data_IF_812885417231
#
_entry.id   IF_812885417231
#
_cell.length_a   1.000
_cell.length_b   1.000
_cell.length_c   1.000
_cell.angle_alpha   90.00
_cell.angle_beta   90.00
_cell.angle_gamma   90.00
#
_symmetry.space_group_name_H-M   'P 1'
#
loop_
_entity.id
_entity.type
_entity.pdbx_description
1 polymer ?
#
# COMPACT_ATOMS: atom_id res chain seq x y z
N UNK A 1 -47.65 -31.33 8.43
CA UNK A 1 -46.77 -29.95 7.55
C UNK A 1 -45.55 -29.23 9.04
N UNK A 2 -45.71 -30.07 10.20
CA UNK A 2 -44.38 -29.38 11.22
C UNK A 2 -43.18 -29.83 10.89
N UNK A 3 -43.11 -31.09 10.16
CA UNK A 3 -41.28 -31.79 9.95
C UNK A 3 -41.16 -31.64 8.39
N UNK A 4 -41.74 -30.60 7.87
CA UNK A 4 -41.01 -30.10 6.75
C UNK A 4 -39.94 -28.58 7.15
N UNK A 5 -40.74 -28.04 8.09
CA UNK A 5 -39.94 -26.63 8.62
C UNK A 5 -38.79 -27.20 9.17
N UNK A 6 -38.72 -28.01 10.04
CA UNK A 6 -37.61 -28.31 10.94
C UNK A 6 -36.49 -28.95 9.53
N UNK A 7 -36.78 -29.71 8.89
CA UNK A 7 -35.36 -30.21 8.08
C UNK A 7 -34.78 -28.54 7.25
N UNK A 8 -35.93 -27.78 6.62
CA UNK A 8 -36.01 -26.42 6.07
C UNK A 8 -35.00 -25.77 7.16
N UNK A 9 -34.50 -25.55 8.15
CA UNK A 9 -34.35 -24.55 9.18
C UNK A 9 -32.85 -25.49 9.51
N UNK A 10 -32.69 -26.90 9.44
CA UNK A 10 -31.53 -27.70 9.34
C UNK A 10 -30.70 -27.23 8.46
N UNK A 11 -30.99 -27.36 7.21
CA UNK A 11 -30.24 -27.46 5.82
C UNK A 11 -29.59 -25.92 5.93
N UNK A 12 -30.90 -24.88 5.74
CA UNK A 12 -30.17 -23.46 6.64
C UNK A 12 -29.09 -23.36 7.37
N UNK A 13 -29.48 -23.72 8.81
CA UNK A 13 -28.08 -23.55 9.69
C UNK A 13 -26.96 -24.55 9.33
N UNK A 14 -26.96 -25.33 8.47
CA UNK A 14 -25.91 -26.22 8.17
C UNK A 14 -25.02 -25.39 6.62
N UNK A 15 -25.91 -25.08 5.53
CA UNK A 15 -25.37 -24.14 4.91
C UNK A 15 -24.63 -22.76 5.51
N UNK A 16 -25.00 -22.08 6.64
CA UNK A 16 -25.17 -21.06 7.12
C UNK A 16 -23.55 -21.54 8.09
N UNK A 17 -23.76 -22.48 8.45
CA UNK A 17 -22.34 -23.04 9.07
C UNK A 17 -21.23 -23.58 8.08
N UNK A 18 -21.61 -23.49 7.02
CA UNK A 18 -20.34 -23.55 6.07
C UNK A 18 -19.85 -22.41 5.20
N UNK A 19 -19.92 -21.52 5.97
CA UNK A 19 -18.30 -20.84 5.55
C UNK A 19 -17.20 -21.35 5.41
N UNK A 20 -17.33 -22.00 4.66
CA UNK A 20 -15.84 -22.56 4.05
C UNK A 20 -14.98 -20.82 4.09
N UNK A 21 -14.23 -21.20 5.55
CA UNK A 21 -13.29 -19.57 4.77
C UNK A 21 -12.20 -20.15 3.52
N UNK A 22 -13.12 -20.16 2.17
CA UNK A 22 -11.88 -20.39 1.03
C UNK A 22 -10.62 -19.22 1.41
N UNK A 23 -9.66 -20.00 1.51
CA UNK A 23 -8.89 -18.95 1.76
C UNK A 23 -8.51 -18.58 0.09
N UNK A 24 -9.32 -16.74 0.19
CA UNK A 24 -8.82 -16.37 -1.19
C UNK A 24 -7.46 -15.35 -0.77
N UNK A 25 -6.99 -16.10 -2.06
CA UNK A 25 -5.58 -15.74 -2.68
C UNK A 25 -5.42 -14.55 -2.24
N UNK A 26 -4.35 -13.92 -1.99
CA UNK A 26 -4.16 -12.18 -1.92
C UNK A 26 -3.88 -12.02 -3.08
N UNK A 27 -4.06 -10.59 -3.37
CA UNK A 27 -3.84 -9.78 -4.57
C UNK A 27 -2.58 -8.98 -4.19
N UNK A 28 -2.42 -9.03 -3.04
CA UNK A 28 -1.19 -8.43 -2.39
C UNK A 28 -0.44 -8.94 -1.41
N UNK A 29 0.88 -9.63 -1.54
CA UNK A 29 1.39 -10.07 -0.43
C UNK A 29 2.93 -9.33 0.08
N UNK A 30 2.95 -9.47 1.01
CA UNK A 30 4.71 -8.47 1.82
C UNK A 30 5.48 -10.29 2.43
N UNK A 31 6.67 -9.87 2.60
CA UNK A 31 7.16 -10.77 3.47
C UNK A 31 8.75 -9.76 3.95
N UNK A 32 8.48 -10.10 4.80
CA UNK A 32 9.55 -9.66 6.06
C UNK A 32 10.89 -10.31 6.76
N UNK A 33 12.10 -10.56 6.61
CA UNK A 33 13.07 -11.55 6.91
C UNK A 33 14.19 -10.98 7.64
N UNK A 34 14.58 -12.41 7.89
CA UNK A 34 15.73 -11.84 9.18
C UNK A 34 16.26 -10.36 9.32
N UNK A 35 16.74 -10.40 7.74
CA UNK A 35 17.35 -9.07 7.42
C UNK A 35 16.55 -7.76 7.86
N UNK A 36 15.43 -7.35 7.38
CA UNK A 36 14.65 -6.91 7.87
C UNK A 36 14.33 -6.63 8.89
N UNK A 37 14.12 -7.84 9.86
CA UNK A 37 13.83 -7.83 11.46
C UNK A 37 14.86 -7.25 12.46
N UNK A 38 16.25 -7.78 11.56
CA UNK A 38 17.20 -7.19 11.93
C UNK A 38 17.25 -5.43 12.06
N UNK A 39 16.71 -5.28 10.95
CA UNK A 39 16.79 -3.34 11.04
C UNK A 39 15.51 -2.79 12.03
N UNK A 40 14.65 -3.57 11.99
CA UNK A 40 13.45 -3.24 12.67
C UNK A 40 14.07 -3.02 14.03
N UNK A 41 15.13 -4.29 14.75
CA UNK A 41 15.03 -4.52 15.95
C UNK A 41 15.78 -3.04 16.17
N UNK A 42 17.30 -2.77 15.40
CA UNK A 42 17.57 -1.73 15.89
C UNK A 42 17.24 -0.63 16.24
N UNK A 43 15.93 0.02 15.31
CA UNK A 43 14.95 1.17 15.11
C UNK A 43 14.07 1.19 16.81
N UNK A 44 13.90 -0.18 17.13
CA UNK A 44 12.93 -0.61 18.36
C UNK A 44 13.83 -0.30 19.39
N UNK A 45 15.25 -0.67 19.80
CA UNK A 45 16.29 -0.40 20.75
C UNK A 45 16.30 1.14 20.60
N UNK A 46 16.66 1.77 19.63
CA UNK A 46 16.92 3.25 19.91
C UNK A 46 15.85 4.06 20.10
N UNK A 47 14.29 3.48 19.80
CA UNK A 47 12.68 3.84 20.26
C UNK A 47 12.99 3.59 22.21
N UNK A 48 13.00 2.36 22.23
CA UNK A 48 13.33 2.35 23.95
C UNK A 48 14.35 2.75 24.40
N UNK A 49 15.45 3.30 24.38
CA UNK A 49 15.96 3.92 24.96
C UNK A 49 15.73 5.75 25.42
N UNK A 50 14.73 5.99 23.75
CA UNK A 50 13.68 6.91 24.39
C UNK A 50 12.90 7.28 25.37
N UNK A 51 12.22 6.06 25.12
CA UNK A 51 11.03 5.60 26.00
C UNK A 51 11.72 5.80 27.59
N UNK A 52 12.67 5.15 27.69
CA UNK A 52 13.45 4.80 29.47
C UNK A 52 13.87 6.21 29.69
N UNK A 53 14.74 7.03 28.75
CA UNK A 53 15.68 7.89 29.25
C UNK A 53 14.54 9.38 30.45
N UNK A 54 14.65 9.94 31.47
CA UNK A 54 13.80 10.47 32.23
C UNK A 54 12.96 9.84 32.79
N UNK A 55 12.53 8.28 32.81
CA UNK A 55 11.71 7.81 33.86
C UNK A 55 11.61 7.75 34.96
N UNK A 56 11.14 8.73 35.74
CA UNK A 56 11.12 8.40 36.83
C UNK A 56 10.47 6.92 38.42
N UNK A 57 11.82 6.40 38.99
CA UNK A 57 11.27 5.20 39.91
C UNK A 57 10.82 5.61 40.86
N UNK A 58 9.52 5.28 41.63
CA UNK A 58 9.18 5.62 42.39
C UNK A 58 9.91 4.47 43.62
N UNK A 59 10.74 4.71 44.36
CA UNK A 59 11.48 3.88 45.27
C UNK A 59 11.23 4.02 47.05
N UNK A 60 9.79 2.65 47.66
CA UNK A 60 9.53 3.49 48.70
C UNK A 60 10.59 3.49 49.75
N UNK A 61 9.77 3.89 51.01
CA UNK A 61 11.34 4.02 51.83
C UNK A 61 11.05 3.02 52.69
N UNK A 62 12.61 3.06 53.28
CA UNK A 62 12.54 1.83 54.15
C UNK A 62 14.02 1.90 55.48
N UNK A 63 13.95 0.98 55.90
CA UNK A 63 14.74 0.82 57.22
C UNK A 63 16.38 -0.06 57.44
N UNK A 64 17.49 0.38 57.85
CA UNK A 64 17.96 -0.55 58.21
C UNK A 64 19.01 -0.53 59.31
N UNK A 65 18.72 -1.28 60.34
CA UNK A 65 19.03 -1.41 61.96
C UNK A 65 18.10 0.14 62.20
N UNK A 66 19.45 1.11 63.17
CA UNK A 66 18.68 2.49 63.81
C UNK A 66 18.40 3.38 62.04
N UNK A 67 18.55 2.80 60.90
CA UNK A 67 18.75 4.24 60.09
C UNK A 67 17.21 4.19 59.09
N UNK A 68 16.79 4.67 59.06
CA UNK A 68 15.02 4.88 57.98
C UNK A 68 15.70 6.31 57.10
N UNK A 69 15.77 5.63 55.96
CA UNK A 69 15.73 6.39 54.83
C UNK A 69 14.47 6.58 53.69
N UNK A 70 14.51 7.62 52.97
CA UNK A 70 13.40 7.85 51.96
C UNK A 70 13.88 8.65 50.45
N UNK A 71 13.88 7.91 49.51
CA UNK A 71 14.08 8.36 48.54
C UNK A 71 13.25 9.29 47.71
N UNK A 72 13.48 10.45 47.16
CA UNK A 72 12.90 11.56 45.94
C UNK A 72 13.70 11.83 44.83
N UNK A 73 12.82 11.55 43.98
CA UNK A 73 13.17 12.54 42.19
C UNK A 73 14.30 11.48 41.98
N UNK A 74 14.32 9.83 42.18
CA UNK A 74 14.88 8.82 41.07
C UNK A 74 14.74 8.65 40.20
N UNK A 75 15.45 8.54 39.11
CA UNK A 75 15.30 8.87 37.78
C UNK A 75 16.61 8.48 36.91
N UNK A 76 16.02 7.75 35.85
CA UNK A 76 16.61 7.30 34.52
C UNK A 76 17.61 8.37 33.87
N UNK A 77 18.91 8.64 33.98
CA UNK A 77 19.40 9.67 32.94
C UNK A 77 19.93 9.11 32.17
N UNK A 78 20.93 7.89 31.92
CA UNK A 78 21.30 7.26 31.00
C UNK A 78 20.47 6.08 30.42
N UNK A 79 21.24 5.89 28.82
CA UNK A 79 20.53 4.46 28.50
C UNK A 79 21.89 4.11 27.80
N UNK A 80 22.54 2.69 27.94
CA UNK A 80 23.73 2.05 27.39
C UNK A 80 22.78 0.67 26.36
N UNK A 81 23.05 0.96 25.25
CA UNK A 81 22.51 -0.06 24.42
C UNK A 81 23.00 -1.35 24.97
N UNK A 82 22.56 -2.29 24.67
CA UNK A 82 22.83 -3.79 24.40
C UNK A 82 23.69 -4.19 24.01
N UNK A 83 24.49 -5.24 24.76
CA UNK A 83 25.90 -5.53 23.74
C UNK A 83 25.02 -6.99 22.49
N UNK A 84 24.11 -7.44 22.83
CA UNK A 84 23.20 -8.08 22.18
C UNK A 84 21.83 -8.09 22.06
N UNK A 85 20.99 -7.77 20.76
CA UNK A 85 19.87 -8.09 20.86
C UNK A 85 19.27 -8.52 19.02
N UNK A 86 18.10 -8.87 19.56
CA UNK A 86 17.45 -9.74 18.67
C UNK A 86 15.91 -9.55 18.23
N UNK A 87 15.59 -9.49 17.20
CA UNK A 87 13.90 -9.67 16.74
C UNK A 87 13.86 -10.48 15.98
N UNK A 88 13.37 -11.98 16.42
CA UNK A 88 13.35 -13.29 15.43
C UNK A 88 11.46 -13.67 15.73
N UNK A 89 11.04 -14.65 14.29
CA UNK A 89 9.92 -14.91 14.23
C UNK A 89 9.93 -16.28 15.23
N UNK A 90 8.59 -16.53 16.03
CA UNK A 90 8.16 -17.60 16.46
C UNK A 90 7.42 -18.12 15.85
N UNK A 91 7.48 -19.12 15.38
CA UNK A 91 6.84 -20.28 14.12
C UNK A 91 5.53 -20.29 14.60
N UNK A 92 4.57 -19.90 13.89
CA UNK A 92 2.77 -19.80 13.80
C UNK A 92 2.12 -19.34 15.15
N UNK A 93 3.27 -17.91 15.58
CA UNK A 93 3.19 -17.29 16.59
C UNK A 93 3.06 -15.86 16.82
N UNK A 94 4.26 -15.39 16.86
CA UNK A 94 4.91 -14.17 16.91
C UNK A 94 6.09 -13.20 16.24
N UNK A 95 6.64 -12.84 16.90
CA UNK A 95 8.14 -12.27 17.08
C UNK A 95 8.38 -12.32 18.61
N UNK A 96 9.98 -12.89 19.03
CA UNK A 96 10.58 -12.84 19.93
C UNK A 96 11.04 -11.85 20.07
N UNK A 97 11.13 -10.53 20.66
CA UNK A 97 12.51 -9.48 20.84
C UNK A 97 13.11 -9.64 22.32
N UNK A 98 14.09 -9.68 22.25
CA UNK A 98 15.16 -9.74 23.37
C UNK A 98 16.29 -8.81 23.06
N UNK A 99 16.66 -8.58 24.59
CA UNK A 99 17.72 -7.91 24.55
C UNK A 99 19.09 -8.14 25.65
N UNK A 100 20.18 -8.08 25.74
CA UNK A 100 21.13 -8.71 27.21
C UNK A 100 22.00 -7.56 27.00
N UNK A 101 22.52 -7.52 28.60
CA UNK A 101 23.66 -6.16 28.92
C UNK A 101 23.00 -5.37 28.57
N UNK A 102 21.72 -4.79 28.89
CA UNK A 102 21.17 -3.35 29.02
C UNK A 102 22.71 -2.53 30.07
N UNK A 103 23.27 -1.26 29.80
CA UNK A 103 23.44 -0.42 30.86
C UNK A 103 21.81 0.53 31.33
N UNK A 104 22.03 0.90 32.46
CA UNK A 104 21.23 2.03 32.57
C UNK A 104 22.23 2.55 34.20
N UNK A 105 21.76 4.32 33.80
CA UNK A 105 22.55 5.14 35.05
C UNK A 105 21.03 5.91 35.32
N UNK A 106 21.38 6.00 37.00
CA UNK A 106 19.90 6.86 37.52
C UNK A 106 20.50 7.61 38.24
N UNK A 107 20.31 8.60 38.77
CA UNK A 107 20.26 9.62 39.62
C UNK A 107 18.83 10.32 40.55
N UNK A 108 19.33 10.51 42.35
CA UNK A 108 18.31 10.97 42.88
C UNK A 108 18.79 11.81 43.59
N UNK A 109 17.94 11.89 45.24
CA UNK A 109 18.33 12.19 46.16
C UNK A 109 17.54 11.38 47.29
N UNK A 110 18.35 11.10 48.32
CA UNK A 110 17.54 10.45 49.92
C UNK A 110 17.43 11.23 50.96
N UNK A 111 17.25 11.38 51.61
CA UNK A 111 16.74 11.74 53.29
C UNK A 111 17.25 10.32 53.90
N UNK A 112 18.14 10.34 55.01
CA UNK A 112 17.74 9.33 56.14
C UNK A 112 17.91 10.22 57.93
N UNK A 113 17.24 9.34 58.77
CA UNK A 113 17.57 9.54 60.21
C UNK A 113 18.06 8.43 60.44
N UNK A 114 18.69 8.74 61.97
CA UNK A 114 19.22 8.00 62.79
C UNK A 114 18.99 7.91 63.94
N UNK A 115 18.13 6.91 64.98
CA UNK A 115 17.56 7.51 66.18
C UNK A 115 17.98 6.30 66.96
N UNK A 116 19.23 6.39 67.82
CA UNK A 116 19.57 5.85 68.82
C UNK A 116 19.72 6.29 69.79
N UNK A 117 20.81 6.97 70.64
CA UNK A 117 20.99 7.90 71.58
C UNK A 117 21.20 9.41 71.43
N UNK A 118 21.96 9.60 70.16
CA UNK A 118 21.24 10.73 69.19
C UNK A 118 21.03 10.81 68.31
N UNK A 119 19.99 11.99 67.97
CA UNK A 119 19.12 11.91 66.96
C UNK A 119 20.16 12.54 65.62
N UNK A 120 20.62 11.94 64.41
CA UNK A 120 21.28 12.29 63.38
C UNK A 120 19.73 12.62 62.05
N UNK A 121 19.46 13.46 61.51
CA UNK A 121 18.67 13.48 60.48
C UNK A 121 19.73 14.44 58.84
N UNK A 122 20.22 14.20 58.24
CA UNK A 122 20.22 14.76 57.01
C UNK A 122 19.92 14.49 55.65
N UNK A 123 20.61 14.63 55.17
CA UNK A 123 20.17 14.45 53.33
C UNK A 123 21.41 14.48 52.36
N UNK A 124 21.49 13.85 50.97
CA UNK A 124 22.66 13.35 49.83
C UNK A 124 21.42 13.51 49.04
N UNK A 125 23.12 12.84 47.99
CA UNK A 125 22.15 12.46 46.45
C UNK A 125 22.69 11.08 46.40
N UNK A 126 22.47 10.48 45.25
CA UNK A 126 23.25 9.53 44.91
C UNK A 126 22.92 9.13 42.96
N UNK A 127 23.98 8.52 43.13
CA UNK A 127 24.38 7.64 41.27
C UNK A 127 24.03 6.22 41.59
N UNK A 128 23.39 5.64 40.47
CA UNK A 128 23.22 4.54 40.42
C UNK A 128 23.59 4.07 39.06
N UNK A 129 24.46 2.93 38.75
CA UNK A 129 25.14 2.29 37.90
C UNK A 129 24.23 0.95 38.07
N UNK A 130 23.63 0.33 37.03
CA UNK A 130 23.12 -0.69 36.62
C UNK A 130 23.70 -1.10 35.63
N UNK A 131 24.18 -2.88 35.51
CA UNK A 131 24.47 -3.54 34.01
C UNK A 131 23.74 -4.59 34.08
N UNK A 132 23.99 -5.61 33.16
CA UNK A 132 23.41 -7.01 32.82
C UNK A 132 21.94 -6.90 32.80
N UNK A 133 21.55 -5.74 32.43
CA UNK A 133 19.97 -5.85 32.10
C UNK A 133 19.64 -6.76 31.11
N UNK A 134 18.94 -7.51 31.15
CA UNK A 134 17.97 -8.16 30.24
C UNK A 134 16.77 -8.86 29.71
N UNK A 135 16.10 -8.58 29.01
CA UNK A 135 14.76 -8.91 28.52
C UNK A 135 14.46 -10.02 27.45
N UNK A 136 13.53 -10.70 27.64
CA UNK A 136 12.40 -11.56 26.45
C UNK A 136 11.12 -11.27 26.68
N UNK A 137 10.25 -10.66 25.52
CA UNK A 137 9.14 -10.26 25.48
C UNK A 137 8.79 -10.55 23.82
N UNK A 138 7.43 -11.44 23.88
CA UNK A 138 6.84 -11.81 23.34
C UNK A 138 5.80 -10.72 22.72
N UNK A 139 5.88 -9.88 21.21
CA UNK A 139 5.31 -9.97 20.35
C UNK A 139 4.29 -10.40 19.34
N UNK A 140 2.57 -10.41 20.21
CA UNK A 140 1.65 -10.74 18.87
C UNK A 140 1.11 -10.36 18.23
N UNK A 141 0.95 -10.73 16.82
CA UNK A 141 -0.04 -9.68 15.59
C UNK A 141 -1.47 -10.24 15.48
N UNK A 142 -1.91 -9.44 15.12
CA UNK A 142 -3.56 -9.57 14.84
C UNK A 142 -3.50 -8.52 13.76
N UNK A 143 -4.95 -8.84 13.37
CA UNK A 143 -5.85 -8.17 12.68
C UNK A 143 -7.16 -7.10 13.23
N UNK A 144 -7.32 -5.82 12.96
CA UNK A 144 -8.57 -5.53 13.66
C UNK A 144 -9.77 -5.60 12.42
N UNK A 145 -11.06 -4.74 13.31
CA UNK A 145 -12.07 -5.46 12.24
C UNK A 145 -11.94 -4.11 10.93
N UNK A 146 -10.87 -3.39 10.72
CA UNK A 146 -10.74 -2.65 9.50
C UNK A 146 -9.79 -3.56 8.55
N UNK A 147 -8.96 -4.47 9.04
CA UNK A 147 -8.32 -4.99 8.20
C UNK A 147 -6.77 -4.63 8.46
N UNK A 148 -6.74 -3.81 9.42
CA UNK A 148 -5.17 -3.54 9.69
C UNK A 148 -4.58 -4.13 10.77
N UNK A 149 -3.00 -4.18 10.82
CA UNK A 149 -2.37 -4.58 12.13
C UNK A 149 -2.32 -4.49 12.75
N UNK A 150 -2.57 -5.15 13.88
CA UNK A 150 -2.44 -5.03 15.60
C UNK A 150 -1.23 -6.12 15.81
N UNK A 151 -0.62 -4.78 17.21
CA UNK A 151 0.48 -6.13 18.12
C UNK A 151 0.24 -5.37 19.37
N UNK A 152 0.53 -6.61 20.32
CA UNK A 152 0.23 -6.52 21.72
C UNK A 152 1.60 -6.81 22.67
N UNK A 153 1.83 -6.66 23.68
CA UNK A 153 2.61 -7.49 24.14
C UNK A 153 2.33 -9.10 25.25
N UNK A 154 2.73 -10.44 24.57
CA UNK A 154 2.45 -11.74 25.02
C UNK A 154 3.82 -11.47 25.97
N UNK A 155 4.20 -12.92 26.66
CA UNK A 155 4.65 -12.99 27.76
C UNK A 155 6.38 -12.01 27.85
N UNK A 156 6.04 -11.61 28.94
CA UNK A 156 7.48 -10.63 29.65
C UNK A 156 8.35 -11.39 30.53
N UNK A 157 9.99 -11.50 30.36
CA UNK A 157 10.84 -11.87 31.24
C UNK A 157 11.88 -10.80 31.04
N UNK A 158 12.50 -10.27 32.18
CA UNK A 158 13.47 -9.40 32.61
C UNK A 158 14.47 -9.74 33.77
N UNK A 159 15.85 -9.47 33.37
CA UNK A 159 16.71 -9.81 34.66
C UNK A 159 17.58 -9.05 34.82
N UNK A 160 18.49 -8.61 35.63
CA UNK A 160 18.99 -7.45 36.25
C UNK A 160 20.13 -7.82 37.06
N UNK A 161 21.69 -7.39 36.21
CA UNK A 161 22.73 -8.14 36.88
C UNK A 161 23.14 -7.52 37.99
N UNK A 162 24.16 -6.41 37.93
CA UNK A 162 24.93 -5.62 39.09
C UNK A 162 23.73 -4.06 39.24
N UNK A 163 24.06 -4.33 40.54
CA UNK A 163 23.25 -2.78 40.88
C UNK A 163 24.57 -2.31 41.85
N UNK A 164 25.09 -0.67 40.98
CA UNK A 164 25.98 -0.58 42.34
C UNK A 164 25.53 1.07 42.38
N UNK A 165 25.32 1.43 43.70
CA UNK A 165 24.83 3.33 44.54
C UNK A 165 26.53 3.29 44.69
N UNK A 166 26.24 4.37 44.16
CA UNK A 166 27.66 5.47 44.89
C UNK A 166 26.63 7.25 45.49
N UNK A 167 26.47 7.32 46.76
CA UNK A 167 26.48 7.95 47.65
C UNK A 167 27.47 9.28 47.72
N UNK A 168 26.36 10.75 47.63
CA UNK A 168 26.99 11.94 47.86
C UNK A 168 26.70 12.50 49.47
N UNK A 169 27.13 12.49 50.90
CA UNK A 169 26.31 12.98 51.54
C UNK A 169 27.65 13.19 52.69
N UNK A 170 27.72 13.71 53.73
CA UNK A 170 28.13 13.82 54.79
C UNK A 170 28.92 12.92 55.77
N UNK A 171 28.02 12.02 55.90
CA UNK A 171 28.19 11.39 57.10
C UNK A 171 27.98 9.70 56.29
N UNK A 172 29.64 9.38 55.76
CA UNK A 172 29.85 8.04 54.96
C UNK A 172 29.01 6.63 55.61
N UNK A 173 29.59 6.65 57.08
CA UNK A 173 29.18 5.10 57.87
C UNK A 173 27.48 5.31 58.02
N UNK A 174 26.76 6.30 58.36
CA UNK A 174 25.07 6.31 58.08
C UNK A 174 24.61 5.32 56.92
N UNK A 175 24.51 6.23 55.44
CA UNK A 175 24.10 5.68 54.38
C UNK A 175 24.69 4.59 53.58
N UNK A 176 26.25 3.70 54.13
CA UNK A 176 26.59 3.02 54.09
C UNK A 176 26.12 1.44 54.39
N UNK A 177 25.39 1.89 55.72
CA UNK A 177 24.88 0.89 56.50
C UNK A 177 23.73 0.48 55.55
N UNK A 178 22.94 1.17 54.87
CA UNK A 178 21.39 1.00 53.81
C UNK A 178 21.99 0.51 52.54
N UNK A 179 23.06 0.48 51.83
CA UNK A 179 23.62 0.51 50.66
C UNK A 179 23.13 -1.02 49.82
N UNK A 180 23.16 -2.11 50.68
CA UNK A 180 23.23 -3.04 50.43
C UNK A 180 21.56 -3.62 50.31
N UNK A 181 20.72 -3.58 50.69
CA UNK A 181 19.40 -3.13 51.09
C UNK A 181 18.77 -2.69 49.74
N UNK A 182 19.30 -1.35 49.88
CA UNK A 182 18.94 -0.35 48.96
C UNK A 182 19.06 -0.96 47.21
N UNK A 183 20.15 -1.73 47.30
CA UNK A 183 20.65 -2.29 45.65
C UNK A 183 19.67 -3.33 45.37
N UNK A 184 19.57 -4.00 46.44
CA UNK A 184 18.53 -5.20 46.53
C UNK A 184 17.17 -4.39 45.90
N UNK A 185 16.49 -3.13 46.10
CA UNK A 185 15.58 -2.96 46.47
C UNK A 185 15.37 -2.50 44.86
N UNK A 186 16.35 -1.57 43.96
CA UNK A 186 16.55 -0.82 43.51
C UNK A 186 16.75 -2.40 42.01
N UNK A 187 16.91 -3.24 42.46
CA UNK A 187 17.40 -4.81 41.81
C UNK A 187 15.71 -4.98 41.15
N UNK A 188 14.99 -5.34 42.82
CA UNK A 188 13.61 -5.85 42.42
C UNK A 188 12.78 -5.19 41.65
N UNK A 189 13.21 -3.83 41.90
CA UNK A 189 12.13 -2.52 41.11
C UNK A 189 12.00 -2.57 39.71
N UNK A 190 13.14 -2.34 39.06
CA UNK A 190 13.98 -2.48 38.14
C UNK A 190 13.26 -3.53 36.79
N UNK A 191 13.34 -4.65 37.70
CA UNK A 191 13.29 -6.20 36.97
C UNK A 191 11.81 -6.26 37.03
N UNK A 192 10.92 -5.45 37.89
CA UNK A 192 9.41 -5.23 37.50
C UNK A 192 9.07 -4.27 36.89
N UNK A 193 9.52 -2.91 37.07
CA UNK A 193 9.13 -2.04 36.05
C UNK A 193 9.37 -2.41 34.87
N UNK A 194 10.95 -3.03 34.32
CA UNK A 194 11.17 -3.30 32.72
C UNK A 194 10.59 -3.55 32.19
N UNK A 195 9.25 -4.75 32.59
CA UNK A 195 8.78 -5.56 31.78
C UNK A 195 7.36 -5.37 31.52
N UNK A 196 6.66 -4.42 32.61
CA UNK A 196 5.89 -3.01 32.29
C UNK A 196 5.96 -2.06 31.78
N UNK A 197 7.33 -1.33 31.35
CA UNK A 197 8.05 0.03 29.97
C UNK A 197 7.67 -0.79 29.01
N UNK A 198 8.29 -2.34 28.48
CA UNK A 198 8.48 -2.94 27.39
C UNK A 198 6.74 -3.03 26.98
N UNK A 199 5.96 -3.63 27.69
CA UNK A 199 4.95 -4.34 27.43
C UNK A 199 3.96 -2.72 26.73
N UNK A 200 4.42 -2.26 27.49
CA UNK A 200 3.80 -0.95 27.74
C UNK A 200 4.21 0.09 26.26
N UNK A 201 5.32 -0.13 25.62
CA UNK A 201 5.97 0.43 24.72
C UNK A 201 5.35 -0.25 23.22
N UNK A 202 4.79 -1.92 23.24
CA UNK A 202 4.21 -2.83 22.58
C UNK A 202 2.58 -2.18 22.10
N UNK A 203 2.22 -2.64 23.68
CA UNK A 203 0.29 -2.01 23.75
C UNK A 203 0.03 -1.29 23.35
N UNK A 204 1.57 0.16 23.55
CA UNK A 204 0.30 1.36 23.21
C UNK A 204 1.42 2.28 22.27
N UNK A 205 2.91 2.54 21.88
CA UNK A 205 3.64 3.22 21.33
C UNK A 205 3.29 2.31 20.10
N UNK A 206 3.55 1.23 19.66
CA UNK A 206 3.88 0.31 18.57
C UNK A 206 2.42 0.05 18.07
N UNK A 207 1.26 -0.22 18.76
CA UNK A 207 0.25 -0.48 18.27
C UNK A 207 -0.87 0.82 18.04
N UNK A 208 -0.21 2.17 18.62
CA UNK A 208 -0.70 3.53 18.14
C UNK A 208 -0.16 3.83 16.87
N UNK A 209 0.94 3.08 16.50
CA UNK A 209 1.57 3.22 14.93
C UNK A 209 1.57 2.39 13.56
N UNK A 210 1.06 1.49 14.44
CA UNK A 210 -0.06 0.12 13.34
C UNK A 210 -1.31 0.83 13.25
N UNK A 211 -2.44 1.47 13.71
CA UNK A 211 -3.19 2.15 14.14
C UNK A 211 -3.97 2.66 12.77
N UNK A 212 -2.50 3.95 12.74
CA UNK A 212 -2.74 5.01 11.82
C UNK A 212 -2.72 4.23 10.20
N UNK A 213 -2.22 3.35 10.23
CA UNK A 213 -1.59 2.70 8.74
C UNK A 213 -1.85 3.00 7.47
N UNK A 214 -3.15 3.51 7.52
CA UNK A 214 -3.99 3.52 6.43
C UNK A 214 -4.00 2.11 5.82
N UNK A 215 -5.47 1.77 4.91
CA UNK A 215 -5.40 0.22 4.34
C UNK A 215 -6.06 0.57 3.12
N UNK A 216 -6.43 1.16 2.78
CA UNK A 216 -7.01 1.53 1.43
C UNK A 216 -6.16 3.29 1.11
N UNK A 217 -6.20 3.11 -0.29
CA UNK A 217 -5.59 4.38 -1.26
C UNK A 217 -6.58 4.79 -2.20
N UNK A 218 -7.16 6.02 -2.28
CA UNK A 218 -7.57 6.38 -3.41
C UNK A 218 -6.89 6.56 -4.36
N UNK A 219 -7.52 6.03 -5.81
CA UNK A 219 -6.98 5.94 -7.42
C UNK A 219 -7.59 7.39 -8.08
N UNK A 220 -7.10 8.35 -8.48
CA UNK A 220 -7.95 9.80 -8.50
C UNK A 220 -9.13 9.66 -7.60
N UNK A 221 -10.21 10.35 -8.14
CA UNK A 221 -11.66 10.70 -7.78
C UNK A 221 -11.97 9.33 -7.40
N UNK A 222 -12.46 8.58 -8.01
CA UNK A 222 -13.79 7.64 -8.16
C UNK A 222 -12.72 5.88 -8.04
N UNK A 223 -12.17 6.08 -7.77
CA UNK A 223 -11.57 4.25 -7.50
C UNK A 223 -10.79 4.58 -6.26
N UNK A 224 -10.36 3.50 -5.26
CA UNK A 224 -10.24 2.89 -4.40
C UNK A 224 -9.35 1.93 -4.29
N UNK A 225 -8.00 1.36 -3.90
CA UNK A 225 -7.51 0.84 -3.84
C UNK A 225 -7.42 0.02 -1.93
N UNK A 226 -7.98 -1.29 -1.83
CA UNK A 226 -7.79 -1.85 -0.82
C UNK A 226 -6.36 -2.94 -0.44
N UNK A 227 -5.62 -2.41 0.30
CA UNK A 227 -4.35 -3.65 0.82
C UNK A 227 -4.91 -3.94 2.44
N UNK A 228 -5.87 -3.66 2.90
CA UNK A 228 -6.79 -4.57 3.82
C UNK A 228 -5.58 -5.87 4.18
N UNK A 229 -5.52 -6.06 5.29
CA UNK A 229 -5.04 -7.93 5.46
C UNK A 229 -6.21 -8.52 5.49
N UNK A 230 -5.76 -9.68 4.89
CA UNK A 230 -6.96 -11.03 4.12
C UNK A 230 -6.80 -11.48 6.21
N UNK A 231 -6.21 -11.98 6.97
CA UNK A 231 -5.69 -12.22 8.06
C UNK A 231 -5.03 -11.96 8.83
N UNK A 232 -4.79 -12.47 10.24
CA UNK A 232 -3.23 -11.90 10.61
C UNK A 232 -2.19 -12.55 10.45
N UNK A 233 -0.78 -11.70 10.63
CA UNK A 233 0.43 -12.08 10.07
C UNK A 233 0.70 -13.70 10.08
N UNK A 234 1.77 -13.92 9.11
CA UNK A 234 2.07 -15.36 9.47
C UNK A 234 3.25 -15.36 9.44
N UNK A 235 3.88 -16.23 10.03
CA UNK A 235 5.41 -15.99 11.04
C UNK A 235 5.86 -17.80 10.57
N UNK A 236 7.40 -17.35 9.91
CA UNK A 236 8.21 -19.23 9.79
C UNK A 236 9.23 -18.88 10.56
N UNK A 237 10.28 -19.78 10.74
CA UNK A 237 11.39 -19.34 11.19
C UNK A 237 12.47 -18.38 10.32
N UNK A 238 12.03 -17.83 9.45
CA UNK A 238 13.08 -17.40 8.75
C UNK A 238 12.62 -15.44 8.84
N UNK A 239 11.26 -15.80 8.79
CA UNK A 239 10.47 -14.17 7.88
C UNK A 239 8.85 -14.17 8.01
N UNK A 240 8.11 -13.45 8.23
CA UNK A 240 7.21 -13.23 8.66
C UNK A 240 6.34 -12.18 7.17
N UNK A 241 5.28 -12.89 6.76
CA UNK A 241 4.39 -12.25 5.76
C UNK A 241 2.89 -11.68 6.04
N UNK A 242 2.56 -11.09 5.32
CA UNK A 242 1.34 -10.59 5.19
C UNK A 242 0.95 -10.42 4.13
N UNK A 243 -0.65 -10.80 3.78
CA UNK A 243 -1.38 -11.15 3.19
C UNK A 243 -2.25 -9.85 3.16
N UNK A 244 -2.90 -9.71 1.86
CA UNK A 244 -3.72 -8.22 1.82
C UNK A 244 -4.46 -8.18 0.39
N UNK A 245 -5.72 -8.00 0.51
CA UNK A 245 -6.43 -8.04 -0.80
C UNK A 245 -6.59 -7.49 -1.88
N UNK A 246 -5.98 -6.50 -1.71
CA UNK A 246 -5.11 -5.77 -3.31
C UNK A 246 -6.42 -5.80 -4.10
N UNK A 247 -7.19 -4.94 -4.34
CA UNK A 247 -8.47 -5.36 -4.97
C UNK A 247 -8.71 -3.67 -4.86
N UNK A 248 -9.19 -3.18 -6.53
CA UNK A 248 -9.12 -1.87 -6.78
C UNK A 248 -10.72 -2.20 -7.02
N UNK A 249 -11.56 -0.83 -5.61
CA UNK A 249 -13.22 -0.91 -6.30
C UNK A 249 -13.59 0.49 -6.44
N UNK A 250 -14.94 0.83 -6.91
CA UNK A 250 -15.33 2.00 -7.22
C UNK A 250 -15.59 2.18 -5.85
N UNK A 251 -15.50 3.84 -5.44
CA UNK A 251 -15.36 4.94 -4.06
C UNK A 251 -16.98 4.59 -3.56
N UNK A 252 -17.48 5.04 -4.15
CA UNK A 252 -19.09 5.68 -4.14
C UNK A 252 -19.83 4.10 -3.86
N UNK A 253 -19.46 3.06 -4.62
CA UNK A 253 -20.78 2.16 -4.36
C UNK A 253 -19.72 0.79 -4.86
N UNK A 254 -18.98 -0.17 -3.89
CA UNK A 254 -18.24 -1.18 -3.98
C UNK A 254 -19.34 -2.22 -4.38
N UNK A 255 -18.13 -2.71 -5.66
CA UNK A 255 -19.01 -3.84 -6.51
C UNK A 255 -17.89 -4.71 -6.96
N UNK A 256 -17.50 -5.18 -5.99
CA UNK A 256 -16.31 -6.38 -6.27
C UNK A 256 -16.58 -7.17 -7.43
N UNK A 257 -15.14 -7.37 -8.09
CA UNK A 257 -15.40 -8.17 -9.75
C UNK A 257 -15.50 -9.81 -9.54
N UNK A 258 -16.68 -10.17 -10.06
CA UNK A 258 -16.69 -11.43 -10.63
C UNK A 258 -15.51 -12.91 -10.61
N UNK A 259 -14.09 -12.52 -10.34
CA UNK A 259 -13.39 -13.11 -10.29
C UNK A 259 -12.06 -12.85 -8.92
N UNK A 260 -11.19 -13.83 -8.92
CA UNK A 260 -10.24 -13.97 -7.75
C UNK A 260 -9.27 -13.86 -7.95
N UNK A 261 -8.43 -13.31 -6.72
CA UNK A 261 -6.67 -13.45 -7.28
C UNK A 261 -5.94 -14.78 -7.51
N UNK A 262 -5.40 -15.32 -8.07
CA UNK A 262 -4.27 -16.27 -8.47
C UNK A 262 -4.04 -16.51 -7.55
N UNK A 263 -3.20 -17.97 -7.40
CA UNK A 263 -2.05 -18.00 -6.19
C UNK A 263 -1.17 -17.60 -6.54
N UNK A 264 -0.11 -17.23 -5.64
CA UNK A 264 0.92 -16.46 -5.76
C UNK A 264 2.39 -17.35 -5.97
N UNK A 265 2.71 -17.51 -6.72
CA UNK A 265 4.46 -18.65 -6.91
C UNK A 265 4.75 -18.63 -5.89
N UNK A 266 5.44 -19.80 -5.08
CA UNK A 266 6.57 -19.95 -4.10
C UNK A 266 7.79 -19.70 -4.29
N UNK A 267 7.94 -18.92 -3.69
CA UNK A 267 9.34 -18.18 -3.36
C UNK A 267 9.71 -18.03 -2.46
N UNK A 268 11.16 -19.18 -1.73
CA UNK A 268 11.86 -18.82 -1.05
C UNK A 268 13.58 -18.36 -0.90
N UNK A 269 13.55 -17.24 -1.94
CA UNK A 269 14.82 -16.41 -0.65
C UNK A 269 14.57 -14.87 -0.14
N UNK A 270 15.44 -15.07 0.55
CA UNK A 270 15.38 -14.10 1.97
C UNK A 270 16.83 -13.42 2.24
N UNK A 271 17.13 -13.07 0.99
CA UNK A 271 18.41 -12.61 0.56
C UNK A 271 18.14 -10.96 0.71
N UNK A 272 17.17 -10.72 0.41
CA UNK A 272 17.01 -8.90 0.96
C UNK A 272 15.87 -9.09 2.11
N UNK A 273 15.69 -7.51 2.62
CA UNK A 273 15.28 -7.03 4.21
C UNK A 273 13.25 -7.42 3.64
N UNK A 274 13.13 -7.17 2.46
CA UNK A 274 11.60 -7.24 2.13
C UNK A 274 11.25 -8.10 1.14
N UNK A 275 10.16 -8.38 0.53
CA UNK A 275 9.62 -8.84 -0.31
C UNK A 275 8.54 -8.96 -0.83
N UNK A 276 8.41 -8.12 -2.11
CA UNK A 276 6.46 -7.98 -2.30
C UNK A 276 6.18 -8.56 -3.98
N UNK A 277 4.54 -9.19 -3.86
CA UNK A 277 4.09 -9.53 -4.44
C UNK A 277 3.02 -9.11 -5.00
N UNK A 278 2.88 -8.81 -5.95
CA UNK A 278 1.82 -8.28 -6.65
C UNK A 278 1.01 -9.01 -7.80
N UNK A 279 0.03 -9.06 -7.82
CA UNK A 279 -0.68 -9.88 -8.56
C UNK A 279 -1.58 -9.41 -9.80
N UNK A 280 -1.50 -9.85 -10.74
CA UNK A 280 -2.32 -9.23 -11.67
C UNK A 280 -3.79 -8.65 -11.69
N UNK A 281 -4.45 -9.71 -10.54
CA UNK A 281 -5.40 -9.38 -9.77
C UNK A 281 -5.92 -7.63 -9.61
N UNK A 282 -4.81 -6.92 -9.26
CA UNK A 282 -4.86 -5.82 -8.45
C UNK A 282 -5.48 -4.74 -9.90
N UNK A 283 -4.54 -4.91 -11.11
CA UNK A 283 -4.55 -4.11 -12.56
C UNK A 283 -5.91 -4.20 -13.28
N UNK A 284 -6.04 -5.85 -13.02
CA UNK A 284 -7.64 -6.59 -13.58
C UNK A 284 -8.74 -5.66 -12.80
N UNK A 285 -8.62 -5.73 -11.52
CA UNK A 285 -9.72 -5.52 -10.48
C UNK A 285 -10.04 -3.62 -11.26
N UNK A 286 -9.05 -2.97 -11.45
CA UNK A 286 -8.96 -1.57 -11.62
C UNK A 286 -9.73 -1.71 -13.11
N UNK A 287 -9.30 -2.27 -13.81
CA UNK A 287 -9.68 -2.36 -15.33
C UNK A 287 -11.17 -3.03 -15.69
N UNK A 288 -11.59 -3.66 -14.75
CA UNK A 288 -12.84 -4.14 -14.30
C UNK A 288 -14.02 -2.98 -13.75
N UNK A 289 -13.60 -2.25 -13.27
CA UNK A 289 -14.26 -1.27 -12.68
C UNK A 289 -14.35 -0.19 -13.79
N UNK A 290 -13.14 0.15 -14.16
CA UNK A 290 -13.35 1.42 -15.60
C UNK A 290 -13.88 0.97 -16.88
N UNK A 291 -13.68 -0.41 -17.26
CA UNK A 291 -14.64 -1.13 -18.18
C UNK A 291 -16.64 -0.82 -17.58
N UNK A 292 -16.98 -1.19 -16.38
CA UNK A 292 -18.03 -1.16 -15.68
C UNK A 292 -18.76 0.31 -16.02
N UNK A 293 -17.87 1.54 -15.25
CA UNK A 293 -18.19 2.62 -15.81
C UNK A 293 -17.71 3.87 -16.50
N UNK A 294 -17.46 2.72 -17.95
CA UNK A 294 -17.27 3.50 -19.07
C UNK A 294 -15.87 4.36 -19.38
N UNK A 295 -15.51 4.73 -18.35
CA UNK A 295 -14.04 4.77 -18.15
C UNK A 295 -12.99 4.87 -19.24
N UNK A 296 -13.18 3.68 -20.33
CA UNK A 296 -12.14 3.50 -21.44
C UNK A 296 -12.35 3.87 -22.61
N UNK A 297 -13.53 4.85 -22.73
CA UNK A 297 -14.08 5.67 -24.21
C UNK A 297 -12.52 6.93 -24.01
N UNK A 298 -12.50 7.26 -25.32
CA UNK A 298 -11.77 8.31 -25.66
C UNK A 298 -11.93 8.80 -26.67
N UNK A 299 -12.13 10.18 -26.98
CA UNK A 299 -12.54 10.90 -28.35
C UNK A 299 -10.86 11.51 -29.24
N UNK A 300 -10.08 10.73 -30.26
CA UNK A 300 -8.89 11.30 -30.72
C UNK A 300 -9.50 12.12 -31.74
N UNK A 301 -8.65 13.65 -31.67
CA UNK A 301 -9.13 14.50 -32.33
C UNK A 301 -7.49 14.96 -32.85
N UNK A 302 -7.29 15.85 -34.22
CA UNK A 302 -5.87 16.47 -34.53
C UNK A 302 -5.22 17.65 -33.16
N UNK A 303 -6.51 17.59 -31.96
CA UNK A 303 -5.99 18.25 -31.03
C UNK A 303 -4.75 17.65 -30.58
N UNK A 304 -5.17 16.39 -29.88
CA UNK A 304 -4.23 15.57 -29.21
C UNK A 304 -2.70 15.13 -29.91
N UNK A 305 -2.32 15.26 -31.40
CA UNK A 305 -1.38 15.05 -31.75
C UNK A 305 -0.65 16.34 -31.45
N UNK A 306 0.61 16.38 -31.52
CA UNK A 306 1.70 17.48 -31.87
C UNK A 306 1.21 18.04 -33.35
N UNK A 307 1.50 19.37 -33.31
CA UNK A 307 1.08 20.11 -34.27
C UNK A 307 1.59 19.96 -35.85
N UNK A 308 3.04 19.68 -35.64
CA UNK A 308 3.71 18.88 -36.83
C UNK A 308 2.72 18.04 -37.82
N UNK A 309 1.89 16.94 -36.49
CA UNK A 309 1.64 15.73 -36.89
C UNK A 309 0.23 15.99 -36.80
N UNK A 310 -0.59 17.05 -36.58
CA UNK A 310 -2.14 17.15 -36.61
C UNK A 310 -2.40 16.68 -38.15
N UNK A 311 -2.15 16.82 -39.32
CA UNK A 311 -2.17 16.51 -41.01
C UNK A 311 -2.48 15.47 -41.33
N UNK A 312 -2.16 14.10 -40.21
CA UNK A 312 -2.29 12.57 -40.22
C UNK A 312 -4.09 12.63 -40.43
N UNK A 313 -4.93 13.01 -40.07
CA UNK A 313 -6.33 13.43 -39.55
C UNK A 313 -6.93 13.69 -40.63
N UNK A 314 -6.46 14.74 -41.54
CA UNK A 314 -6.84 15.87 -42.09
C UNK A 314 -7.49 14.60 -43.57
N UNK A 315 -9.00 15.28 -44.23
CA UNK A 315 -9.20 14.68 -45.47
C UNK A 315 -8.93 15.14 -46.74
N UNK A 316 -7.87 16.63 -46.70
CA UNK A 316 -7.48 17.04 -47.39
C UNK A 316 -6.04 17.05 -47.28
N UNK A 317 -5.36 16.70 -48.24
CA UNK A 317 -3.96 16.42 -47.64
C UNK A 317 -2.91 17.44 -48.30
N UNK A 318 -2.40 17.87 -47.47
CA UNK A 318 -1.31 19.08 -47.73
C UNK A 318 -0.03 19.08 -47.91
N UNK A 319 0.53 17.43 -47.02
CA UNK A 319 1.97 16.33 -46.92
C UNK A 319 1.56 15.35 -47.06
N UNK A 320 3.00 14.37 -46.98
CA UNK A 320 3.33 13.32 -47.62
C UNK A 320 2.04 12.55 -46.23
N UNK A 321 2.07 12.71 -44.99
CA UNK A 321 1.04 11.42 -44.04
C UNK A 321 -0.22 12.23 -43.64
N UNK A 322 -0.73 11.80 -44.48
CA UNK A 322 -2.45 12.27 -44.26
C UNK A 322 -3.57 10.91 -44.93
N UNK A 323 -4.30 10.38 -44.05
CA UNK A 323 -5.34 9.52 -44.45
C UNK A 323 -6.47 9.77 -45.93
N UNK A 324 -6.44 11.00 -45.70
CA UNK A 324 -7.32 11.34 -47.40
C UNK A 324 -6.37 10.77 -48.23
N UNK A 325 -4.91 10.51 -48.56
CA UNK A 325 -4.42 9.97 -49.74
C UNK A 325 -4.52 8.93 -49.80
N UNK A 326 -5.14 7.96 -48.80
CA UNK A 326 -4.97 6.82 -48.51
C UNK A 326 -6.59 5.84 -48.76
N UNK A 327 -7.91 6.92 -48.49
CA UNK A 327 -8.93 6.63 -48.80
C UNK A 327 -9.77 7.93 -49.66
N UNK A 328 -9.30 7.06 -50.87
CA UNK A 328 -9.83 8.21 -52.24
C UNK A 328 -11.80 8.98 -52.19
N UNK A 329 -12.76 8.24 -51.17
CA UNK A 329 -13.36 9.02 -51.12
C UNK A 329 -14.07 9.50 -50.12
N UNK A 330 -12.82 10.18 -49.27
CA UNK A 330 -12.58 11.09 -48.28
C UNK A 330 -12.55 12.36 -49.01
N UNK A 331 -12.47 12.73 -50.58
CA UNK A 331 -12.92 13.46 -51.11
C UNK A 331 -14.03 14.36 -51.34
N UNK A 332 -15.28 13.40 -51.10
CA UNK A 332 -16.47 13.77 -50.65
C UNK A 332 -16.71 14.71 -49.32
N UNK A 333 -15.83 14.83 -48.27
CA UNK A 333 -15.53 16.06 -47.37
C UNK A 333 -14.71 16.72 -47.03
N UNK A 334 -14.18 17.56 -48.14
CA UNK A 334 -13.49 18.37 -48.39
C UNK A 334 -12.83 19.38 -47.23
N UNK A 335 -12.07 19.63 -46.86
CA UNK A 335 -11.21 20.34 -45.81
C UNK A 335 -11.84 20.10 -44.27
N UNK A 336 -11.73 18.88 -43.80
CA UNK A 336 -12.22 18.45 -42.94
C UNK A 336 -11.22 17.17 -42.05
N UNK A 337 -11.48 17.43 -40.85
CA UNK A 337 -10.52 16.43 -39.87
C UNK A 337 -11.31 15.29 -39.62
N UNK A 338 -10.37 14.16 -39.46
CA UNK A 338 -11.14 12.98 -38.77
C UNK A 338 -11.29 13.10 -37.14
N UNK A 339 -12.03 12.29 -36.72
CA UNK A 339 -12.50 11.98 -35.10
C UNK A 339 -12.19 10.46 -35.29
N UNK A 340 -11.51 10.36 -34.25
CA UNK A 340 -11.66 8.36 -33.50
C UNK A 340 -12.04 8.08 -32.34
N UNK A 341 -13.31 8.17 -32.59
CA UNK A 341 -14.44 7.69 -30.78
C UNK A 341 -13.70 6.28 -31.30
N UNK A 342 -12.94 6.19 -29.80
CA UNK A 342 -12.76 5.29 -29.23
C UNK A 342 -13.67 4.72 -27.82
N UNK A 343 -14.15 3.29 -27.93
CA UNK A 343 -14.45 2.66 -26.77
C UNK A 343 -13.58 0.91 -26.90
N UNK A 344 -13.57 0.80 -25.49
CA UNK A 344 -13.10 -0.68 -25.40
C UNK A 344 -14.32 -1.71 -25.12
N UNK A 345 -14.59 -3.01 -26.13
CA UNK A 345 -15.79 -3.56 -26.17
C UNK A 345 -15.40 -4.57 -24.72
N UNK A 346 -14.27 -4.98 -24.21
CA UNK A 346 -14.47 -5.57 -23.27
C UNK A 346 -13.42 -5.15 -22.41
N UNK A 347 -13.22 -5.19 -20.84
CA UNK A 347 -12.11 -5.10 -19.73
C UNK A 347 -10.25 -5.38 -20.78
N UNK A 348 -9.66 -4.39 -20.61
CA UNK A 348 -8.17 -4.87 -20.66
C UNK A 348 -7.82 -5.93 -19.71
N UNK A 349 -7.33 -6.91 -20.24
CA UNK A 349 -6.61 -7.91 -19.57
C UNK A 349 -4.97 -7.85 -19.46
N UNK A 350 -4.56 -7.62 -18.06
CA UNK A 350 -3.41 -7.65 -18.10
C UNK A 350 -3.08 -9.50 -17.18
N UNK A 351 -1.61 -9.49 -17.44
CA UNK A 351 -1.06 -10.76 -17.17
C UNK A 351 0.33 -10.20 -16.93
N UNK A 352 0.88 -11.06 -15.84
CA UNK A 352 2.38 -10.86 -15.85
C UNK A 352 3.26 -12.31 -16.29
N UNK A 353 3.86 -12.35 -17.12
CA UNK A 353 4.64 -13.13 -18.19
C UNK A 353 6.29 -12.84 -17.27
N UNK A 354 7.26 -13.71 -17.34
CA UNK A 354 8.48 -13.68 -17.06
C UNK A 354 9.26 -12.72 -17.56
N UNK A 355 9.43 -11.84 -16.62
CA UNK A 355 10.23 -10.55 -16.85
C UNK A 355 9.41 -9.64 -17.79
N UNK A 356 8.22 -9.79 -18.06
CA UNK A 356 7.60 -8.47 -18.40
C UNK A 356 6.23 -8.47 -17.73
N UNK A 357 5.34 -7.65 -18.63
CA UNK A 357 3.76 -7.29 -18.17
C UNK A 357 3.07 -7.33 -19.46
N UNK A 358 2.26 -8.15 -19.65
CA UNK A 358 1.57 -7.94 -20.90
C UNK A 358 -0.45 -7.48 -20.58
N UNK A 359 -0.27 -6.77 -21.98
CA UNK A 359 -2.12 -6.23 -21.28
C UNK A 359 -2.56 -5.58 -23.07
N UNK A 360 -3.79 -6.67 -22.88
CA UNK A 360 -4.40 -7.11 -23.94
C UNK A 360 -5.74 -6.52 -24.28
N UNK A 361 -5.73 -5.81 -25.28
CA UNK A 361 -6.80 -4.51 -25.24
C UNK A 361 -7.83 -4.87 -26.72
N UNK A 362 -9.38 -5.06 -26.19
CA UNK A 362 -9.99 -4.94 -27.86
C UNK A 362 -10.47 -3.36 -27.55
N UNK A 363 -11.16 -2.97 -28.50
CA UNK A 363 -11.49 -1.64 -28.81
C UNK A 363 -12.51 -1.55 -30.32
N UNK A 364 -13.43 -0.98 -30.28
CA UNK A 364 -14.00 -0.61 -31.22
C UNK A 364 -13.99 1.53 -31.51
N UNK A 365 -13.67 1.27 -32.61
CA UNK A 365 -12.98 2.95 -33.13
C UNK A 365 -14.35 3.57 -34.27
N UNK A 366 -15.21 4.01 -33.72
CA UNK A 366 -16.09 4.86 -34.52
C UNK A 366 -15.15 6.27 -35.57
N UNK A 367 -15.48 6.08 -36.77
CA UNK A 367 -14.81 7.64 -37.52
C UNK A 367 -15.82 8.59 -37.87
N UNK A 368 -15.56 9.48 -37.47
CA UNK A 368 -16.04 10.72 -37.93
C UNK A 368 -15.59 11.79 -38.88
N UNK A 369 -16.26 12.59 -40.21
CA UNK A 369 -15.32 13.50 -40.57
C UNK A 369 -16.01 14.77 -40.12
N UNK A 370 -14.97 15.49 -39.53
CA UNK A 370 -15.64 17.24 -38.83
C UNK A 370 -15.41 18.11 -39.85
N UNK A 371 -16.21 19.32 -40.24
CA UNK A 371 -15.32 20.31 -40.92
C UNK A 371 -14.73 21.23 -39.76
N UNK A 372 -13.85 21.27 -40.69
CA UNK A 372 -13.04 22.68 -39.93
C UNK A 372 -13.52 23.70 -39.83
N UNK A 373 -13.77 24.28 -38.55
CA UNK A 373 -14.31 25.87 -38.66
C UNK A 373 -13.67 27.05 -38.92
N UNK A 374 -13.36 27.36 -39.72
CA UNK A 374 -12.91 28.67 -40.50
C UNK A 374 -14.14 29.68 -40.18
N UNK A 375 -14.25 30.58 -40.25
CA UNK A 375 -15.01 31.56 -40.16
C UNK A 375 -15.98 31.79 -42.01
N UNK A 376 -15.70 30.83 -42.56
CA UNK A 376 -15.89 30.96 -44.18
C UNK A 376 -16.28 29.73 -44.50
N UNK A 377 -16.84 28.70 -43.51
CA UNK A 377 -16.75 27.04 -44.32
C UNK A 377 -18.36 26.95 -44.12
N UNK A 378 -18.87 27.35 -45.26
CA UNK A 378 -19.90 26.74 -45.09
C UNK A 378 -20.37 24.98 -45.80
N UNK A 379 -20.36 23.94 -44.46
CA UNK A 379 -20.50 22.64 -45.01
C UNK A 379 -21.88 22.34 -45.33
N UNK A 380 -21.87 21.45 -46.86
CA UNK A 380 -23.15 21.17 -47.14
C UNK A 380 -22.94 19.45 -46.83
N UNK A 381 -23.86 18.72 -46.05
CA UNK A 381 -23.69 17.20 -45.42
C UNK A 381 -24.19 16.45 -46.83
N UNK A 382 -23.12 15.52 -47.37
CA UNK A 382 -24.03 14.99 -48.48
C UNK A 382 -25.25 14.06 -48.38
N UNK A 383 -26.47 14.79 -49.26
CA UNK A 383 -27.72 14.35 -48.93
C UNK A 383 -28.14 13.07 -49.63
N UNK A 384 -28.63 11.76 -48.55
CA UNK A 384 -29.24 10.40 -48.43
C UNK A 384 -30.24 11.20 -49.70
N UNK A 385 -30.06 10.21 -50.62
CA UNK A 385 -31.57 9.81 -51.72
C UNK A 385 -32.05 9.25 -50.71
N UNK A 386 -33.02 9.89 -49.65
CA UNK A 386 -33.99 8.73 -49.25
C UNK A 386 -35.69 9.91 -49.46
N UNK A 387 -36.65 8.88 -49.73
CA UNK A 387 -38.04 9.90 -50.08
C UNK A 387 -38.76 10.26 -48.98
N UNK A 388 -38.81 11.47 -49.08
CA UNK A 388 -39.56 12.14 -48.08
C UNK A 388 -40.64 11.70 -47.54
N UNK A 389 -40.99 11.71 -46.60
CA UNK A 389 -42.19 12.09 -45.25
C UNK A 389 -41.62 12.05 -44.22
N UNK A 390 -42.23 13.44 -43.58
CA UNK A 390 -42.08 13.71 -42.00
C UNK A 390 -41.27 13.91 -41.62
N UNK A 391 -40.42 14.88 -41.19
CA UNK A 391 -39.51 15.47 -39.48
C UNK A 391 -40.76 15.58 -38.67
N UNK A 392 -40.25 15.65 -37.84
CA UNK A 392 -40.81 16.18 -36.38
C UNK A 392 -39.33 16.87 -35.81
N UNK A 393 -38.52 17.59 -35.53
CA UNK A 393 -37.45 18.63 -35.02
C UNK A 393 -37.48 18.07 -33.78
N UNK A 394 -36.13 17.93 -33.48
CA UNK A 394 -35.77 18.84 -32.34
C UNK A 394 -34.14 19.08 -32.24
N UNK A 395 -34.06 20.60 -32.67
CA UNK A 395 -32.73 21.36 -32.91
C UNK A 395 -32.45 21.30 -31.25
N UNK A 396 -30.84 21.08 -30.85
CA UNK A 396 -30.05 21.47 -30.53
C UNK A 396 -28.92 21.34 -30.65
N UNK A 397 -27.87 22.91 -30.45
CA UNK A 397 -26.37 22.37 -31.45
C UNK A 397 -25.57 21.34 -31.24
N UNK A 398 -25.25 19.88 -31.62
CA UNK A 398 -24.35 19.22 -31.83
C UNK A 398 -23.77 19.44 -33.08
N UNK A 399 -22.75 19.92 -33.42
CA UNK A 399 -22.38 19.72 -34.99
C UNK A 399 -21.83 18.30 -35.33
N UNK A 400 -23.46 17.64 -35.42
CA UNK A 400 -22.98 16.11 -35.67
C UNK A 400 -21.54 15.96 -37.25
N UNK A 401 -20.42 15.17 -36.31
CA UNK A 401 -19.43 14.79 -37.77
C UNK A 401 -20.49 14.05 -38.67
N UNK A 402 -19.93 13.77 -39.78
CA UNK A 402 -20.73 12.54 -40.48
C UNK A 402 -19.61 11.38 -40.53
N UNK A 403 -20.78 10.31 -40.18
CA UNK A 403 -20.09 9.27 -40.27
C UNK A 403 -19.63 7.96 -41.37
N UNK A 404 -18.34 8.44 -40.84
CA UNK A 404 -17.28 7.13 -42.28
C UNK A 404 -17.28 5.94 -42.07
N UNK A 405 -16.83 5.49 -41.07
CA UNK A 405 -16.51 3.49 -40.54
C UNK A 405 -16.52 3.30 -38.91
N UNK A 406 -16.16 2.09 -38.84
CA UNK A 406 -16.31 1.72 -37.72
C UNK A 406 -15.49 0.37 -37.82
N UNK A 407 -14.29 0.52 -37.00
CA UNK A 407 -13.33 -0.67 -36.91
C UNK A 407 -13.43 -1.27 -35.65
N UNK A 408 -12.61 -2.84 -35.27
CA UNK A 408 -12.49 -3.12 -34.32
C UNK A 408 -10.67 -3.10 -34.47
N UNK A 409 -10.32 -2.74 -33.66
CA UNK A 409 -9.18 -2.52 -32.95
C UNK A 409 -8.40 -3.69 -32.06
N UNK A 410 -7.84 -4.62 -32.36
CA UNK A 410 -6.90 -5.28 -30.84
C UNK A 410 -5.61 -4.57 -31.04
N UNK A 411 -5.29 -4.55 -29.32
CA UNK A 411 -3.81 -4.19 -29.35
C UNK A 411 -3.71 -5.30 -28.08
N UNK A 412 -2.36 -5.05 -27.67
CA UNK A 412 -1.46 -5.77 -27.17
C UNK A 412 0.08 -5.00 -26.54
N UNK A 413 0.15 -4.43 -25.43
CA UNK A 413 1.04 -3.53 -24.47
C UNK A 413 1.70 -4.53 -23.94
N UNK A 414 3.35 -4.46 -23.91
CA UNK A 414 4.18 -5.36 -23.40
C UNK A 414 5.02 -3.80 -22.77
N UNK A 415 5.27 -4.36 -21.11
CA UNK A 415 6.27 -3.00 -20.52
C UNK A 415 7.04 -4.15 -19.26
N UNK A 416 7.35 -2.96 -19.20
CA UNK A 416 8.21 -3.19 -17.97
C UNK A 416 8.34 -2.15 -16.57
N UNK A 417 7.82 -3.36 -15.30
CA UNK A 417 7.97 -2.61 -13.63
C UNK A 417 9.18 -2.29 -13.35
N UNK A 418 9.21 -1.05 -12.74
CA UNK A 418 10.60 -0.79 -12.03
C UNK A 418 10.21 0.10 -10.64
N UNK A 419 10.51 0.06 -10.02
CA UNK A 419 10.63 0.50 -8.35
C UNK A 419 11.71 1.92 -8.03
N UNK A 420 11.18 3.14 -7.99
CA UNK A 420 11.93 3.75 -7.74
C UNK A 420 11.69 4.82 -6.30
N UNK A 421 12.16 4.73 -5.40
CA UNK A 421 11.53 5.59 -4.22
C UNK A 421 10.38 5.65 -3.94
N UNK A 422 10.22 3.90 -3.53
CA UNK A 422 8.54 3.68 -2.80
C UNK A 422 7.80 3.50 -4.29
N UNK A 423 7.91 4.16 -5.40
CA UNK A 423 6.84 4.36 -6.26
C UNK A 423 7.20 3.16 -7.55
N UNK A 424 6.15 2.41 -7.57
CA UNK A 424 6.07 1.46 -8.60
C UNK A 424 5.66 2.44 -10.08
N UNK A 425 6.60 2.14 -10.94
CA UNK A 425 6.80 2.69 -12.51
C UNK A 425 6.33 2.06 -13.54
N UNK A 426 5.83 2.04 -14.54
CA UNK A 426 5.36 1.16 -15.58
C UNK A 426 6.27 2.01 -16.53
N UNK A 427 6.50 1.22 -18.09
CA UNK A 427 7.68 1.56 -19.14
C UNK A 427 6.90 0.87 -20.26
N UNK A 428 6.06 1.13 -21.48
CA UNK A 428 5.91 0.27 -22.50
C UNK A 428 7.56 0.33 -22.79
N UNK A 429 7.75 -1.19 -23.83
CA UNK A 429 8.86 -1.78 -24.09
C UNK A 429 8.39 -2.21 -25.81
N UNK A 430 7.62 -2.74 -25.97
CA UNK A 430 6.61 -2.87 -26.98
C UNK A 430 4.89 -2.63 -27.42
N UNK A 431 5.01 -2.28 -28.26
CA UNK A 431 2.86 -2.45 -28.59
C UNK A 431 2.74 -3.32 -29.88
N UNK A 432 2.02 -4.16 -30.14
CA UNK A 432 1.37 -4.62 -31.67
C UNK A 432 0.06 -4.38 -31.02
N UNK A 433 -0.42 -4.05 -32.84
CA UNK A 433 -2.02 -3.93 -32.90
C UNK A 433 -2.09 -4.16 -34.53
N UNK A 434 -3.50 -4.61 -34.52
CA UNK A 434 -3.88 -5.29 -35.44
C UNK A 434 -5.91 -4.54 -35.92
N UNK A 435 -5.84 -3.98 -36.88
CA UNK A 435 -7.41 -3.60 -37.21
C UNK A 435 -8.12 -4.29 -38.07
N UNK A 436 -9.55 -4.41 -38.32
CA UNK A 436 -10.57 -4.63 -39.29
C UNK A 436 -11.83 -3.82 -39.29
N UNK A 437 -12.41 -3.61 -40.32
CA UNK A 437 -13.42 -2.90 -40.78
C UNK A 437 -14.93 -3.93 -40.11
N UNK A 438 -15.37 -2.96 -39.46
CA UNK A 438 -16.74 -3.72 -39.35
C UNK A 438 -18.04 -3.36 -39.88
N UNK A 439 -18.27 -2.06 -40.18
CA UNK A 439 -19.08 -1.33 -40.92
C UNK A 439 -18.62 -0.13 -41.65
N UNK A 440 -19.24 0.48 -42.49
CA UNK A 440 -19.04 1.66 -43.43
C UNK A 440 -20.08 2.16 -44.43
N UNK A 441 -19.91 3.45 -44.52
CA UNK A 441 -20.47 4.69 -44.87
C UNK A 441 -19.78 4.95 -46.40
N UNK A 442 -18.72 4.89 -46.09
CA UNK A 442 -18.09 4.77 -47.76
C UNK A 442 -17.34 3.66 -48.13
N UNK A 443 -17.16 3.31 -49.37
CA UNK A 443 -16.95 1.84 -49.59
C UNK A 443 -15.39 1.92 -50.03
N UNK A 444 -14.53 1.40 -50.18
CA UNK A 444 -13.21 0.89 -50.56
C UNK A 444 -12.25 1.44 -49.93
N UNK A 445 -12.51 1.20 -48.51
CA UNK A 445 -11.57 1.43 -47.11
C UNK A 445 -10.92 0.65 -47.17
N UNK A 446 -9.50 0.92 -47.55
CA UNK A 446 -8.56 -0.58 -47.45
C UNK A 446 -7.28 -0.67 -45.88
N UNK A 447 -6.98 -2.12 -45.86
CA UNK A 447 -6.63 -2.41 -45.01
C UNK A 447 -5.02 -1.12 -44.50
N UNK A 448 -4.58 -1.05 -45.28
CA UNK A 448 -3.97 -0.28 -45.90
C UNK A 448 -3.99 1.65 -45.15
N UNK A 449 -5.12 1.95 -44.99
CA UNK A 449 -5.69 2.97 -44.76
C UNK A 449 -6.56 2.56 -42.88
N UNK A 450 -6.91 1.95 -42.81
CA UNK A 450 -6.94 0.99 -41.03
C UNK A 450 -5.48 1.00 -40.34
N UNK A 451 -4.70 0.23 -40.74
CA UNK A 451 -3.34 0.19 -40.59
C UNK A 451 -2.59 1.60 -40.07
N UNK A 452 -2.58 2.35 -40.94
CA UNK A 452 -2.41 4.02 -40.93
C UNK A 452 -2.90 4.89 -39.52
N UNK A 453 -3.78 4.35 -39.81
CA UNK A 453 -5.10 5.28 -38.99
C UNK A 453 -4.22 4.84 -37.31
N UNK A 454 -4.47 3.41 -37.42
CA UNK A 454 -3.85 3.05 -35.90
C UNK A 454 -2.48 2.73 -35.19
N UNK A 455 -1.64 2.83 -36.44
CA UNK A 455 -0.42 2.61 -36.15
C UNK A 455 -0.12 4.21 -35.69
N UNK A 456 -0.72 5.46 -36.26
CA UNK A 456 -0.07 6.66 -35.76
C UNK A 456 -1.02 7.04 -34.41
N UNK A 457 -2.26 6.46 -34.18
CA UNK A 457 -2.66 6.30 -32.60
C UNK A 457 -2.18 5.76 -31.66
N UNK A 458 -1.59 4.67 -31.77
CA UNK A 458 -1.06 4.15 -30.86
C UNK A 458 0.64 4.70 -30.99
N UNK A 459 1.63 4.72 -31.82
CA UNK A 459 2.63 5.77 -32.04
C UNK A 459 2.43 7.15 -31.11
N UNK A 460 1.88 8.23 -31.59
CA UNK A 460 1.78 9.33 -31.67
C UNK A 460 0.66 9.35 -30.33
N UNK A 461 -0.15 8.89 -29.85
CA UNK A 461 -1.09 9.19 -28.61
C UNK A 461 -0.55 8.20 -27.73
N UNK A 462 -1.45 6.86 -27.68
CA UNK A 462 -1.80 6.19 -27.03
C UNK A 462 -0.24 5.72 -26.14
N UNK A 463 0.69 5.45 -27.38
CA UNK A 463 1.92 4.84 -26.68
C UNK A 463 2.23 5.99 -25.22
N UNK A 464 2.81 7.35 -25.49
CA UNK A 464 2.79 8.31 -24.94
C UNK A 464 2.06 8.91 -23.74
N UNK A 465 0.98 8.13 -23.73
CA UNK A 465 -0.16 8.74 -22.65
C UNK A 465 0.03 7.42 -21.47
N UNK A 466 0.19 6.24 -22.16
CA UNK A 466 0.58 5.20 -21.06
C UNK A 466 1.87 5.46 -20.53
N UNK A 467 2.97 5.74 -21.13
CA UNK A 467 4.43 5.94 -20.72
C UNK A 467 4.47 7.04 -19.62
N UNK A 468 3.58 8.33 -20.02
CA UNK A 468 3.31 9.24 -18.93
C UNK A 468 2.24 8.51 -17.71
N UNK A 469 1.38 7.96 -18.14
CA UNK A 469 1.20 7.49 -16.62
C UNK A 469 1.67 6.30 -16.14
N UNK A 470 2.87 5.87 -16.83
CA UNK A 470 3.71 4.66 -15.97
C UNK A 470 4.58 5.70 -15.35
N UNK A 471 5.12 6.52 -16.11
CA UNK A 471 6.16 7.49 -15.05
C UNK A 471 5.47 7.92 -13.63
N UNK A 472 4.37 8.51 -13.86
CA UNK A 472 3.63 9.07 -12.52
C UNK A 472 3.75 7.57 -11.79
N UNK A 473 3.47 6.41 -11.95
CA UNK A 473 3.51 5.44 -11.07
C UNK A 473 2.81 5.46 -10.21
N UNK A 474 2.69 4.21 -8.86
CA UNK A 474 1.40 3.97 -7.93
C UNK A 474 3.06 3.90 -7.18
N UNK A 475 2.54 4.50 -5.80
CA UNK A 475 2.37 4.65 -4.69
C UNK A 475 2.02 3.46 -3.39
#
# INVERSE_FOLDING_TARGET
>A
MAELRGVGLFCIAVFCCLGIATSENPGFQTRITAAGLNYANKEAIAQLSKSVKGQKINVPPGKAGPVSYSITNAEITAFSPPSSSSLIPIEGSGLKWSASNIGIAMSGRFHYSFRKIIKISDHGSFDISVSGVSFGVQADFGIDTNGRPTIRAGPCTSDVGKVSIKFHGKWAWAYNLFRGQFEKKIKRLLKEKMCDLISHSLDTDAEKSLSLLKVTVGIGRMLELSYKLTGPPKFTSDYMETYHKGEIDWKSAPAPPPFRAPSLPPWKDTGRMMYLWVSDFMMNSLFYQAQQHNLLSYNLTAKDLLESESGVLNTTCTGSQCIGHLIPELNKYPNCQLELQMRSTKMPQISVVKGSVETKISRLIALYARPVMTTSTIYFKPGKRENAYRDRLTSNSRTSGDYIFTMNANMTVTGQIYVVKEVMHFKVTNTTSAASLQSYAIPNVTERALNFLIKNAVEKFIEPSIDYLGKKGIR
#
